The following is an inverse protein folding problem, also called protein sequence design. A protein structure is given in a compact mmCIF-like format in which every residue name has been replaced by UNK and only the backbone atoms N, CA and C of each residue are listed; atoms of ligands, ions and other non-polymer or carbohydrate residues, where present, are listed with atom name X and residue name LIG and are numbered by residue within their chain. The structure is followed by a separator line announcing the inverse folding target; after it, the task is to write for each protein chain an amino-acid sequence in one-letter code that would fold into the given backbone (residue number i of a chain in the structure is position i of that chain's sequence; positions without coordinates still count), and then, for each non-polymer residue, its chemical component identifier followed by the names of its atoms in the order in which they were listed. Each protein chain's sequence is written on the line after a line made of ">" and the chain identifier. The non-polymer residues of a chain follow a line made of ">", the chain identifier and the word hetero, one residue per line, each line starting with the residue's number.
data_IF_194991886554
#
_entry.id   IF_194991886554
#
_cell.length_a   1.000
_cell.length_b   1.000
_cell.length_c   1.000
_cell.angle_alpha   90.00
_cell.angle_beta   90.00
_cell.angle_gamma   90.00
#
_symmetry.space_group_name_H-M   'P 1'
#
loop_
_entity.id
_entity.type
_entity.pdbx_description
1 polymer ?
#
# COMPACT_ATOMS: atom_id res chain seq x y z
N UNK A 1 -20.48 -48.44 38.12
CA UNK A 1 -20.72 -47.41 37.23
C UNK A 1 -19.23 -47.00 37.16
N UNK A 2 -18.21 -47.31 36.32
CA UNK A 2 -17.04 -46.60 35.97
C UNK A 2 -16.48 -46.79 35.07
N UNK A 3 -16.16 -45.95 34.57
CA UNK A 3 -15.15 -45.69 33.63
C UNK A 3 -14.87 -44.55 33.05
N UNK A 4 -13.67 -43.55 33.18
CA UNK A 4 -13.29 -42.65 32.84
C UNK A 4 -13.59 -41.31 32.53
N UNK A 5 -13.15 -40.13 32.66
CA UNK A 5 -12.33 -39.03 32.95
C UNK A 5 -11.21 -39.41 32.00
N UNK A 6 -11.12 -38.27 31.24
CA UNK A 6 -9.72 -38.45 29.95
C UNK A 6 -10.19 -38.50 28.53
N UNK A 7 -10.93 -37.41 28.25
CA UNK A 7 -10.65 -37.14 26.36
C UNK A 7 -10.51 -35.99 26.35
N UNK A 8 -9.54 -35.01 26.53
CA UNK A 8 -8.59 -35.00 25.55
C UNK A 8 -8.80 -32.97 25.28
N UNK A 9 -8.50 -32.12 26.09
CA UNK A 9 -7.86 -31.55 25.96
C UNK A 9 -6.75 -31.79 25.10
N UNK A 10 -7.41 -31.09 23.46
CA UNK A 10 -7.03 -31.02 22.29
C UNK A 10 -7.41 -29.67 21.87
N UNK A 11 -7.71 -28.51 22.64
CA UNK A 11 -8.06 -27.54 21.75
C UNK A 11 -7.05 -26.13 22.52
N UNK A 12 -5.80 -26.38 22.75
CA UNK A 12 -5.00 -25.19 23.64
C UNK A 12 -3.72 -25.20 22.46
N UNK A 13 -3.67 -26.08 21.71
CA UNK A 13 -2.16 -25.53 20.46
C UNK A 13 -2.63 -24.77 19.18
N UNK A 14 -3.08 -24.09 18.83
CA UNK A 14 -3.33 -23.58 17.19
C UNK A 14 -2.81 -21.80 17.87
N UNK A 15 -2.87 -21.37 18.65
CA UNK A 15 -2.33 -20.39 18.90
C UNK A 15 -0.62 -20.17 19.14
N UNK A 16 -0.15 -21.26 17.91
CA UNK A 16 1.11 -21.02 17.85
C UNK A 16 1.44 -19.99 16.54
N UNK A 17 2.11 -18.97 16.92
CA UNK A 17 2.86 -18.30 16.76
C UNK A 17 2.53 -17.68 15.07
N UNK A 18 1.54 -16.31 15.32
CA UNK A 18 2.77 -15.11 14.31
C UNK A 18 3.67 -14.80 14.49
N UNK A 19 4.49 -15.21 14.17
CA UNK A 19 5.94 -15.19 14.51
C UNK A 19 6.69 -13.47 13.76
N UNK A 20 7.29 -12.99 14.57
CA UNK A 20 7.73 -11.42 14.33
C UNK A 20 7.71 -11.01 12.82
N UNK A 21 6.85 -11.26 11.96
CA UNK A 21 7.00 -10.40 10.37
C UNK A 21 6.40 -8.82 10.89
N UNK A 22 6.98 -7.88 10.22
CA UNK A 22 6.90 -6.93 10.65
C UNK A 22 5.43 -6.87 10.51
N UNK A 23 4.25 -6.45 11.63
CA UNK A 23 3.03 -6.05 11.02
C UNK A 23 2.54 -4.65 10.58
N UNK A 24 1.74 -5.07 9.60
CA UNK A 24 1.21 -3.74 9.06
C UNK A 24 0.60 -2.72 10.48
N UNK A 25 0.44 -3.26 11.03
CA UNK A 25 0.30 -1.83 12.22
C UNK A 25 1.44 -1.54 12.95
N UNK A 26 2.77 -1.95 12.61
CA UNK A 26 3.47 -1.29 13.35
C UNK A 26 4.20 -0.52 12.08
N UNK A 27 3.84 -0.73 10.43
CA UNK A 27 4.23 0.03 9.72
C UNK A 27 3.36 1.35 9.58
N UNK A 28 1.92 1.23 10.55
CA UNK A 28 1.08 2.45 10.17
C UNK A 28 1.78 3.18 11.02
N UNK A 29 2.39 2.81 12.59
CA UNK A 29 2.65 3.68 13.55
C UNK A 29 3.77 4.28 12.90
N UNK A 30 4.96 3.74 12.50
CA UNK A 30 6.05 4.09 11.98
C UNK A 30 5.63 5.19 10.73
N UNK A 31 4.70 5.08 9.72
CA UNK A 31 4.31 6.00 8.90
C UNK A 31 3.50 7.43 9.37
N UNK A 32 2.99 7.35 10.58
CA UNK A 32 2.14 7.97 11.27
C UNK A 32 3.59 9.08 12.21
N UNK A 33 4.57 8.67 12.23
CA UNK A 33 5.94 9.90 12.97
C UNK A 33 6.27 10.50 11.55
N UNK A 34 5.92 10.43 10.26
CA UNK A 34 6.28 11.70 9.14
C UNK A 34 4.91 11.62 8.67
N UNK A 35 3.69 11.44 9.13
CA UNK A 35 2.65 11.98 8.10
C UNK A 35 1.42 11.19 9.13
N UNK A 36 1.04 12.00 10.27
CA UNK A 36 0.01 11.94 11.16
C UNK A 36 -1.39 11.29 10.95
N UNK A 37 -1.90 11.05 9.56
CA UNK A 37 -3.05 11.18 9.07
C UNK A 37 -2.97 9.75 7.90
N UNK A 38 -1.75 9.62 7.65
CA UNK A 38 -1.71 7.94 6.61
C UNK A 38 -1.87 6.47 7.44
N UNK A 39 -2.56 6.21 7.02
CA UNK A 39 -2.07 4.69 7.40
C UNK A 39 -2.03 3.85 5.56
N UNK A 40 -1.55 2.56 5.52
CA UNK A 40 -1.52 1.34 4.59
C UNK A 40 -3.11 1.43 3.65
N UNK A 41 -4.05 1.83 3.07
CA UNK A 41 -5.07 1.67 2.53
C UNK A 41 -5.21 -0.09 2.28
N UNK A 42 -6.56 -0.42 2.47
CA UNK A 42 -6.54 -1.83 2.29
C UNK A 42 -7.63 -1.72 0.99
N UNK A 43 -7.18 -2.03 0.22
CA UNK A 43 -7.83 -2.33 -1.38
C UNK A 43 -8.20 -4.28 -1.59
N UNK A 44 -9.48 -4.09 -1.11
CA UNK A 44 -9.82 -5.35 -1.60
C UNK A 44 -9.61 -6.44 -2.62
N UNK A 45 -9.10 -7.58 -2.52
CA UNK A 45 -8.45 -8.87 -3.30
C UNK A 45 -7.29 -8.03 -3.34
N UNK A 46 -6.60 -7.20 -2.95
CA UNK A 46 -5.18 -7.17 -3.28
C UNK A 46 -4.45 -7.42 -1.48
N UNK A 47 -3.52 -7.80 -1.63
CA UNK A 47 -2.23 -8.24 -0.53
C UNK A 47 -1.11 -6.50 -0.65
N UNK A 48 -0.37 -6.50 0.61
CA UNK A 48 0.58 -5.22 0.59
C UNK A 48 1.41 -6.06 0.11
N UNK A 49 2.04 -5.59 -1.33
CA UNK A 49 3.93 -6.31 -1.00
C UNK A 49 4.87 -5.56 -0.63
N UNK A 50 5.09 -4.20 -0.26
CA UNK A 50 5.86 -3.80 0.19
C UNK A 50 5.43 -2.30 0.71
N UNK A 51 5.82 -1.48 1.67
CA UNK A 51 6.04 -0.61 2.10
C UNK A 51 7.50 -0.06 2.00
N UNK A 52 7.47 1.34 1.31
CA UNK A 52 8.49 2.28 1.54
C UNK A 52 8.25 3.56 1.94
N UNK A 53 9.45 4.34 2.50
CA UNK A 53 9.43 5.50 2.94
C UNK A 53 10.85 5.97 2.29
N UNK A 54 10.26 6.95 0.97
CA UNK A 54 11.44 8.10 0.36
C UNK A 54 11.38 8.91 1.27
N UNK A 55 12.43 9.17 2.38
CA UNK A 55 13.00 10.52 2.73
C UNK A 55 13.87 11.15 1.83
N UNK A 56 13.44 12.79 2.32
CA UNK A 56 13.70 14.11 1.70
C UNK A 56 14.73 14.44 2.25
N UNK A 57 16.21 13.58 1.62
CA UNK A 57 17.85 13.88 2.04
C UNK A 57 17.50 15.80 2.04
N UNK A 58 17.21 16.68 1.50
CA UNK A 58 17.20 18.17 1.74
C UNK A 58 17.04 18.66 2.87
N UNK A 59 15.99 17.82 3.76
CA UNK A 59 15.57 18.51 5.08
C UNK A 59 15.05 17.42 6.21
N UNK A 60 15.84 17.13 6.96
CA UNK A 60 15.33 16.28 8.43
C UNK A 60 13.69 16.25 8.70
N UNK A 61 13.25 17.15 8.03
CA UNK A 61 11.58 16.98 8.48
C UNK A 61 10.69 17.34 7.44
N UNK A 62 11.42 16.65 5.95
CA UNK A 62 10.76 16.98 5.07
C UNK A 62 9.37 16.46 4.62
N UNK A 63 8.67 18.09 4.09
CA UNK A 63 7.47 17.97 3.47
C UNK A 63 7.41 16.88 2.54
N UNK A 64 8.09 16.72 1.49
CA UNK A 64 8.08 15.58 0.62
C UNK A 64 8.89 14.40 0.73
N UNK A 65 8.61 14.00 2.18
CA UNK A 65 8.49 12.44 2.28
C UNK A 65 6.81 11.95 1.62
N UNK A 66 7.55 10.60 0.51
CA UNK A 66 6.49 9.71 0.32
C UNK A 66 6.69 8.29 0.84
N UNK A 67 5.56 8.49 0.69
CA UNK A 67 5.42 6.54 1.18
C UNK A 67 4.69 5.90 0.19
N UNK A 68 5.34 4.41 -0.35
CA UNK A 68 5.14 4.14 -1.43
C UNK A 68 4.61 3.12 -0.84
N UNK A 69 3.65 2.62 -1.81
CA UNK A 69 3.22 1.26 -1.81
C UNK A 69 2.42 0.55 -2.58
N UNK A 70 3.48 -1.11 -2.46
CA UNK A 70 3.17 -1.89 -3.95
C UNK A 70 2.07 -3.00 -3.30
N UNK A 71 0.89 -3.12 -3.92
CA UNK A 71 0.40 -4.37 -4.12
C UNK A 71 0.68 -5.64 -4.74
N UNK A 72 0.29 -6.35 -4.42
CA UNK A 72 -0.35 -8.08 -5.25
C UNK A 72 -1.21 -8.16 -5.18
N UNK A 73 -1.25 -9.43 -5.95
CA UNK A 73 -3.09 -10.48 -6.39
C UNK A 73 -2.54 -11.72 -4.81
N UNK A 74 -0.99 -11.97 -4.68
CA UNK A 74 -0.80 -12.91 -3.71
C UNK A 74 1.07 -12.34 -3.21
N UNK A 75 0.71 -12.46 -2.01
CA UNK A 75 2.17 -12.18 -1.36
C UNK A 75 2.68 -14.18 -1.43
N UNK A 76 3.87 -14.08 -1.58
CA UNK A 76 4.82 -14.87 -1.77
C UNK A 76 5.75 -14.52 -0.88
N UNK A 77 6.89 -15.09 -0.62
CA UNK A 77 7.98 -15.63 0.59
C UNK A 77 8.77 -13.75 0.59
N UNK A 78 8.86 -13.38 2.07
CA UNK A 78 9.52 -12.55 2.44
C UNK A 78 11.09 -12.50 1.75
N UNK A 79 11.56 -11.57 1.04
CA UNK A 79 12.80 -11.57 0.43
C UNK A 79 13.73 -10.35 1.13
N UNK A 80 14.61 -11.00 2.06
CA UNK A 80 15.91 -11.06 2.53
C UNK A 80 16.85 -10.06 1.86
N UNK A 81 17.64 -9.20 2.93
CA UNK A 81 18.68 -8.78 1.98
C UNK A 81 18.28 -8.00 0.35
N UNK A 82 17.48 -7.32 0.63
CA UNK A 82 17.30 -6.15 -0.30
C UNK A 82 17.97 -5.07 -0.43
N UNK A 83 19.11 -4.58 -1.28
CA UNK A 83 19.79 -3.07 -1.05
C UNK A 83 18.87 -2.15 -1.48
N UNK A 84 18.83 -1.12 -0.85
CA UNK A 84 18.33 -0.32 -0.90
C UNK A 84 19.50 1.05 -0.61
N UNK A 85 18.70 2.17 -1.58
CA UNK A 85 19.46 3.40 -1.66
C UNK A 85 19.14 3.85 -0.19
N UNK A 86 20.19 4.61 0.15
CA UNK A 86 20.02 5.67 1.98
C UNK A 86 18.85 6.49 2.14
N UNK A 87 18.63 7.06 1.02
CA UNK A 87 17.15 7.32 1.26
C UNK A 87 15.80 6.62 1.77
N UNK A 88 15.96 5.59 1.29
CA UNK A 88 14.54 4.82 1.11
C UNK A 88 14.83 3.60 2.22
N UNK A 89 13.94 4.08 3.46
CA UNK A 89 13.36 2.72 3.88
C UNK A 89 12.82 1.86 3.71
N UNK A 90 12.76 0.49 3.43
CA UNK A 90 12.09 -0.86 3.58
C UNK A 90 11.36 -0.51 5.21
N UNK A 91 9.69 -0.18 4.93
CA UNK A 91 8.74 -0.50 6.43
C UNK A 91 8.02 -1.64 6.29
N UNK A 92 7.88 -2.50 5.42
CA UNK A 92 7.43 -3.78 5.50
C UNK A 92 7.55 -4.75 4.15
N UNK A 93 8.05 -5.94 3.69
CA UNK A 93 8.24 -6.75 3.18
C UNK A 93 9.94 -6.22 2.35
N UNK A 94 10.37 -6.07 1.66
CA UNK A 94 9.82 -6.57 0.43
C UNK A 94 9.02 -8.58 0.19
N UNK A 95 8.05 -8.35 0.25
CA UNK A 95 7.25 -10.03 -0.15
C UNK A 95 7.64 -9.83 -1.95
N UNK A 96 7.98 -11.55 -2.39
CA UNK A 96 7.67 -11.86 -3.52
C UNK A 96 5.97 -11.92 -4.07
N UNK A 97 6.06 -11.58 -5.26
CA UNK A 97 4.92 -11.49 -5.96
C UNK A 97 4.33 -10.64 -7.06
N UNK A 98 3.80 -10.92 -8.22
CA UNK A 98 3.63 -10.12 -9.44
C UNK A 98 2.54 -8.44 -8.89
N UNK A 99 3.23 -7.48 -9.50
CA UNK A 99 2.82 -5.96 -8.85
C UNK A 99 2.03 -5.95 -9.72
N UNK A 100 0.96 -5.54 -9.15
CA UNK A 100 -0.38 -5.36 -9.94
C UNK A 100 -0.90 -3.33 -9.61
N UNK A 101 -0.06 -2.72 -8.87
CA UNK A 101 -0.08 -1.29 -8.50
C UNK A 101 0.92 -1.07 -7.64
N UNK A 102 1.11 0.45 -7.42
CA UNK A 102 1.81 1.10 -6.55
C UNK A 102 0.75 2.47 -6.55
N UNK A 103 1.04 2.80 -5.02
CA UNK A 103 0.00 4.12 -4.45
C UNK A 103 1.18 4.88 -4.15
N UNK A 104 1.49 5.89 -4.15
CA UNK A 104 2.54 6.86 -3.42
C UNK A 104 1.84 7.88 -2.87
N UNK A 105 2.25 8.10 -1.33
CA UNK A 105 1.26 9.42 -0.78
C UNK A 105 2.07 10.35 -0.11
N UNK A 106 2.07 11.34 -0.24
CA UNK A 106 2.73 12.72 0.22
C UNK A 106 2.08 13.99 0.60
N UNK A 107 2.92 14.89 1.11
CA UNK A 107 2.16 16.35 1.63
C UNK A 107 2.16 17.14 0.80
N UNK A 108 3.41 17.08 -0.25
CA UNK A 108 3.75 18.03 -1.33
C UNK A 108 2.78 17.75 -2.84
N UNK A 109 1.91 18.66 -3.20
CA UNK A 109 1.27 18.66 -4.39
C UNK A 109 2.56 18.24 -5.53
N UNK A 110 2.01 17.47 -6.28
CA UNK A 110 3.00 16.89 -7.54
C UNK A 110 2.18 17.57 -8.68
N UNK A 111 3.15 18.04 -9.64
CA UNK A 111 2.63 18.66 -10.71
C UNK A 111 2.63 17.27 -11.47
N UNK A 112 1.54 17.22 -11.75
CA UNK A 112 0.84 16.33 -12.98
C UNK A 112 0.83 16.96 -14.27
N UNK A 113 0.82 15.94 -15.39
CA UNK A 113 1.52 16.38 -16.69
C UNK A 113 0.15 17.79 -17.28
N UNK A 114 1.02 17.97 -18.35
CA UNK A 114 -0.05 18.72 -19.29
C UNK A 114 -1.56 18.36 -20.11
N UNK A 115 -0.91 17.25 -19.83
CA UNK A 115 -1.95 16.08 -21.06
C UNK A 115 -2.99 15.03 -20.49
N UNK A 116 -3.26 15.27 -18.70
CA UNK A 116 -4.21 14.42 -18.13
C UNK A 116 -5.41 14.74 -18.35
N UNK A 117 -6.08 13.67 -18.50
CA UNK A 117 -7.43 14.01 -18.51
C UNK A 117 -8.13 14.14 -17.40
N UNK A 118 -9.49 14.09 -16.78
CA UNK A 118 -10.03 14.69 -15.33
C UNK A 118 -11.45 13.62 -15.37
N UNK A 119 -11.53 13.63 -14.63
CA UNK A 119 -12.67 12.34 -14.11
C UNK A 119 -13.16 12.63 -12.82
N UNK A 120 -14.52 12.98 -12.36
CA UNK A 120 -15.14 12.81 -10.98
C UNK A 120 -16.07 11.27 -10.62
N UNK A 121 -15.01 11.03 -9.61
CA UNK A 121 -15.61 9.39 -9.31
C UNK A 121 -16.09 9.94 -7.24
N UNK A 122 -17.24 9.68 -7.23
CA UNK A 122 -17.39 9.72 -5.56
C UNK A 122 -17.18 10.96 -4.86
N UNK A 123 -16.94 12.28 -5.60
CA UNK A 123 -16.89 13.62 -5.18
C UNK A 123 -15.19 13.49 -5.35
N UNK A 124 -14.29 12.96 -6.13
CA UNK A 124 -13.28 12.68 -6.00
C UNK A 124 -12.61 13.73 -7.61
N UNK A 125 -12.08 14.52 -7.38
CA UNK A 125 -11.69 15.27 -8.76
C UNK A 125 -10.56 14.40 -9.48
N UNK A 126 -10.24 13.62 -10.23
CA UNK A 126 -9.13 12.57 -10.09
C UNK A 126 -8.69 13.60 -12.01
N UNK A 127 -7.13 13.38 -11.75
CA UNK A 127 -6.49 13.72 -13.10
C UNK A 127 -5.89 11.86 -13.65
N UNK A 128 -5.84 11.68 -14.84
CA UNK A 128 -5.45 10.53 -15.32
C UNK A 128 -4.65 10.83 -16.70
N UNK A 129 -3.70 9.72 -16.78
CA UNK A 129 -3.46 9.78 -17.98
C UNK A 129 -3.49 7.85 -18.50
N UNK A 130 -3.18 7.62 -19.53
CA UNK A 130 -2.72 6.21 -19.87
C UNK A 130 -1.58 6.14 -20.81
N UNK A 131 -0.30 5.30 -20.08
CA UNK A 131 0.79 5.52 -20.76
C UNK A 131 1.49 4.03 -21.57
N UNK A 132 0.91 3.39 -22.87
CA UNK A 132 0.79 1.79 -23.30
C UNK A 132 -0.20 1.24 -22.62
N UNK A 133 0.08 0.26 -21.90
CA UNK A 133 -0.66 -0.53 -20.72
C UNK A 133 -1.26 -0.02 -19.62
N UNK A 134 0.08 1.32 -18.85
CA UNK A 134 -0.24 1.77 -17.70
C UNK A 134 -1.11 2.83 -17.66
N UNK A 135 -1.93 2.49 -16.57
CA UNK A 135 -2.90 3.68 -15.92
C UNK A 135 -2.01 4.75 -15.15
N UNK A 136 -1.92 5.36 -14.93
CA UNK A 136 -1.39 6.96 -14.05
C UNK A 136 -2.41 7.29 -13.71
N UNK A 137 -2.72 7.98 -12.46
CA UNK A 137 -3.80 8.89 -11.52
C UNK A 137 -3.32 9.43 -11.02
N UNK A 138 -3.80 10.55 -10.27
CA UNK A 138 -3.44 12.06 -9.40
C UNK A 138 -4.70 12.16 -8.57
N UNK A 139 -4.51 12.14 -7.42
CA UNK A 139 -5.76 13.16 -6.82
C UNK A 139 -5.26 14.14 -5.43
N UNK A 140 -5.71 15.11 -4.88
CA UNK A 140 -5.55 15.67 -4.15
C UNK A 140 -6.56 15.72 -3.32
N UNK A 141 -6.60 14.95 -2.01
CA UNK A 141 -7.73 14.84 -0.97
C UNK A 141 -6.75 14.76 0.72
N UNK A 142 -7.75 16.02 1.38
CA UNK A 142 -7.17 16.22 2.84
C UNK A 142 -5.88 16.14 2.67
N UNK A 143 -5.43 17.31 2.28
CA UNK A 143 -4.25 17.79 1.95
C UNK A 143 -3.32 16.95 1.79
N UNK A 144 -2.98 15.33 1.16
CA UNK A 144 -2.34 14.48 0.69
C UNK A 144 -2.55 14.43 -1.22
N UNK A 145 -1.40 14.52 -1.55
CA UNK A 145 -1.40 14.36 -2.86
C UNK A 145 -1.28 12.56 -2.91
N UNK A 146 -2.23 11.80 -3.52
CA UNK A 146 -2.31 10.58 -3.84
C UNK A 146 -1.95 10.80 -5.34
N UNK A 147 -1.03 9.41 -5.61
CA UNK A 147 -0.49 8.99 -7.25
C UNK A 147 -0.10 7.43 -7.40
N UNK A 148 -1.38 7.12 -8.37
CA UNK A 148 -0.96 5.57 -9.01
C UNK A 148 -0.73 5.42 -9.90
N UNK A 149 -0.22 3.96 -10.20
CA UNK A 149 0.51 3.23 -11.07
C UNK A 149 -0.06 1.97 -11.37
N UNK A 150 -1.06 1.51 -12.22
CA UNK A 150 -1.39 0.51 -12.49
C UNK A 150 -0.83 -0.50 -13.65
N UNK A 151 -0.64 -1.56 -14.03
CA UNK A 151 -0.52 -2.23 -15.55
C UNK A 151 -2.11 -2.53 -15.50
N UNK A 152 -2.57 -2.09 -16.88
CA UNK A 152 -4.08 -2.32 -17.47
C UNK A 152 -3.85 -3.79 -18.31
N UNK A 153 -4.61 -5.27 -17.90
CA UNK A 153 -4.67 -6.33 -18.05
C UNK A 153 -5.88 -6.63 -18.29
N UNK A 154 -6.00 -8.49 -18.59
CA UNK A 154 -7.49 -8.41 -18.81
C UNK A 154 -8.04 -8.99 -17.27
N UNK A 155 -7.23 -8.82 -16.22
CA UNK A 155 -7.77 -8.89 -15.15
C UNK A 155 -7.89 -7.84 -14.35
N UNK A 156 -7.02 -6.65 -14.47
CA UNK A 156 -7.09 -5.39 -14.25
C UNK A 156 -7.62 -4.29 -14.90
N UNK A 157 -8.57 -4.47 -15.21
CA UNK A 157 -9.22 -3.42 -16.37
C UNK A 157 -9.20 -2.03 -15.39
N UNK A 158 -9.18 -0.86 -16.65
CA UNK A 158 -8.80 0.24 -16.65
C UNK A 158 -10.19 0.79 -14.73
N UNK A 159 -11.03 0.37 -15.77
CA UNK A 159 -12.36 0.15 -14.42
C UNK A 159 -12.13 0.38 -13.06
N UNK A 160 -11.66 -1.42 -13.26
CA UNK A 160 -10.98 -1.86 -11.88
C UNK A 160 -9.81 -0.82 -11.37
N UNK A 161 -8.99 -0.62 -11.68
CA UNK A 161 -8.09 0.65 -11.42
C UNK A 161 -8.70 1.86 -11.07
N UNK A 162 -9.60 2.84 -11.54
CA UNK A 162 -10.75 3.61 -11.19
C UNK A 162 -11.25 2.99 -9.49
N UNK A 163 -11.96 2.01 -9.40
CA UNK A 163 -12.03 1.37 -8.29
C UNK A 163 -11.07 1.29 -7.19
N UNK A 164 -10.32 0.56 -7.54
CA UNK A 164 -8.96 0.65 -6.49
C UNK A 164 -8.26 1.74 -6.34
N UNK A 165 -8.20 2.57 -6.85
CA UNK A 165 -7.54 4.18 -5.99
C UNK A 165 -8.30 5.00 -5.63
N UNK A 166 -9.62 5.15 -6.27
CA UNK A 166 -11.15 5.56 -4.84
C UNK A 166 -10.84 5.11 -3.89
N UNK A 167 -11.14 3.42 -3.79
CA UNK A 167 -11.02 2.83 -2.20
C UNK A 167 -10.18 3.57 -1.54
N UNK A 168 -8.80 3.39 -2.04
CA UNK A 168 -7.42 3.62 -1.63
C UNK A 168 -6.83 5.20 -0.76
N UNK A 169 -7.86 6.21 -1.64
CA UNK A 169 -7.89 7.39 -1.42
C UNK A 169 -9.02 8.09 -0.17
N UNK A 170 -10.11 6.80 -0.10
CA UNK A 170 -11.49 6.83 0.37
C UNK A 170 -11.29 6.22 2.30
N UNK A 171 -10.26 5.25 1.83
CA UNK A 171 -10.20 4.44 3.12
C UNK A 171 -9.79 5.48 4.34
N UNK A 172 -10.15 5.36 5.76
CA UNK A 172 -10.42 6.22 6.50
C UNK A 172 -10.87 5.29 7.92
#
# INVERSE_FOLDING_TARGET
>A
MKVKIMVVVLLLFTILGCSSEGSLSKTNDTIKKYMDSVEVPVIKGLEVKEVLLNLDKETKEGLRNTIIITYTDEKGKLIENVETDSSVSVLYGPYDGEKVLTLSISKVEVEHANDMQSKNINNLELSYTQVQDNLLMYTRHNGLSYSYEGRITNKYTEDQHFEMFTQAVASK
#
